data_IF_835083665102
#
_entry.id   IF_835083665102
#
_cell.length_a   1.000
_cell.length_b   1.000
_cell.length_c   1.000
_cell.angle_alpha   90.00
_cell.angle_beta   90.00
_cell.angle_gamma   90.00
#
_symmetry.space_group_name_H-M   'P 1'
#
loop_
_entity.id
_entity.type
_entity.pdbx_description
1 polymer ?
#
# COMPACT_ATOMS: atom_id res chain seq x y z
N UNK A 1 13.96 -0.54 -10.23
CA UNK A 1 14.19 1.08 -10.50
C UNK A 1 12.53 1.62 -9.85
N UNK A 2 11.45 0.71 -10.00
CA UNK A 2 10.04 1.62 -9.74
C UNK A 2 9.56 1.33 -7.96
N UNK A 3 10.37 0.10 -7.45
CA UNK A 3 10.25 0.51 -5.91
C UNK A 3 11.58 1.30 -5.08
N UNK A 4 12.04 1.93 -5.94
CA UNK A 4 13.24 2.74 -4.91
C UNK A 4 12.36 4.01 -5.66
N UNK A 5 11.79 4.17 -6.41
CA UNK A 5 11.40 5.83 -6.71
C UNK A 5 9.80 5.93 -5.32
N UNK A 6 9.05 4.51 -5.47
CA UNK A 6 8.08 4.29 -4.60
C UNK A 6 8.41 5.18 -3.21
N UNK A 7 9.72 4.56 -2.69
CA UNK A 7 10.41 4.49 -1.19
C UNK A 7 10.62 6.01 -1.00
N UNK A 8 11.11 7.04 -2.26
CA UNK A 8 11.35 8.30 -2.15
C UNK A 8 10.32 9.15 -1.82
N UNK A 9 9.57 8.43 -2.66
CA UNK A 9 8.15 9.10 -2.71
C UNK A 9 7.22 9.14 -1.31
N UNK A 10 7.00 8.05 -0.98
CA UNK A 10 6.55 7.85 0.51
C UNK A 10 7.66 8.80 1.93
N UNK A 11 8.97 8.51 1.69
CA UNK A 11 9.71 9.20 2.85
C UNK A 11 9.50 10.54 2.27
N UNK A 12 9.70 10.64 0.99
CA UNK A 12 9.43 12.59 0.90
C UNK A 12 8.60 13.54 1.45
N UNK A 13 7.12 12.45 1.63
CA UNK A 13 5.75 12.53 1.83
C UNK A 13 5.87 12.43 3.56
N UNK A 14 6.41 11.32 3.88
CA UNK A 14 6.53 11.40 5.53
C UNK A 14 7.32 12.21 6.45
N UNK A 15 8.31 12.69 5.85
CA UNK A 15 9.91 13.26 6.23
C UNK A 15 10.93 12.32 6.61
N UNK A 16 10.58 11.03 6.61
CA UNK A 16 11.51 9.79 6.91
C UNK A 16 12.69 9.37 6.07
N UNK A 17 13.84 8.78 6.43
CA UNK A 17 15.29 8.56 5.49
C UNK A 17 14.53 7.22 4.71
N UNK A 18 14.88 7.91 3.59
CA UNK A 18 14.84 6.82 2.29
C UNK A 18 15.51 5.42 2.09
N UNK A 19 16.62 5.91 2.71
CA UNK A 19 17.77 4.83 2.38
C UNK A 19 17.67 3.85 3.58
N UNK A 20 16.88 4.18 4.88
CA UNK A 20 16.51 3.29 5.86
C UNK A 20 16.00 2.26 5.34
N UNK A 21 16.63 1.09 6.05
CA UNK A 21 15.97 -0.49 5.82
C UNK A 21 14.50 -0.48 5.98
N UNK A 22 13.87 0.31 6.95
CA UNK A 22 12.46 0.21 8.05
C UNK A 22 11.39 0.74 6.38
N UNK A 23 12.19 2.24 5.63
CA UNK A 23 11.00 2.85 4.55
C UNK A 23 10.97 1.93 3.29
N UNK A 24 12.04 0.71 3.15
CA UNK A 24 12.07 -0.19 2.01
C UNK A 24 10.89 -1.16 2.18
N UNK A 25 10.86 -1.91 3.50
CA UNK A 25 10.00 -2.46 3.96
C UNK A 25 8.71 -1.58 4.36
N UNK A 26 9.01 -0.31 4.55
CA UNK A 26 7.06 0.00 4.31
C UNK A 26 6.51 0.36 3.13
N UNK A 27 7.41 0.46 2.04
CA UNK A 27 7.52 0.67 0.51
C UNK A 27 6.76 -1.01 0.31
N UNK A 28 7.39 -1.76 0.43
CA UNK A 28 7.33 -3.38 0.62
C UNK A 28 5.95 -3.44 0.60
N UNK A 29 5.51 -3.42 2.08
CA UNK A 29 4.63 -3.81 2.73
C UNK A 29 3.30 -3.25 1.84
N UNK A 30 3.04 -1.85 1.13
CA UNK A 30 2.09 -1.20 0.54
C UNK A 30 1.70 -1.88 -0.86
N UNK A 31 3.28 -1.71 -1.64
CA UNK A 31 2.88 -2.49 -2.79
C UNK A 31 2.17 -4.18 -2.24
N UNK A 32 2.51 -4.74 -1.71
CA UNK A 32 2.11 -5.99 -1.05
C UNK A 32 0.58 -6.48 -1.39
N UNK A 33 0.15 -4.85 -0.74
CA UNK A 33 -1.43 -5.07 -0.25
C UNK A 33 -1.81 -4.98 -2.07
N UNK A 34 -1.39 -4.32 -2.48
CA UNK A 34 -2.17 -4.40 -4.56
C UNK A 34 -1.70 -5.85 -5.01
N UNK A 35 -0.62 -6.16 -4.27
CA UNK A 35 -0.11 -7.75 -4.75
C UNK A 35 -1.11 -8.97 -4.31
N UNK A 36 -1.59 -8.66 -3.39
CA UNK A 36 -2.51 -9.44 -2.12
C UNK A 36 -3.49 -9.56 -3.25
N UNK A 37 -4.11 -8.92 -3.83
CA UNK A 37 -5.70 -9.31 -4.53
C UNK A 37 -5.32 -10.29 -5.88
N UNK A 38 -3.86 -9.90 -6.41
CA UNK A 38 -3.67 -10.64 -7.76
C UNK A 38 -3.19 -12.73 -6.99
N UNK A 39 -2.50 -12.38 -6.14
CA UNK A 39 -1.61 -13.56 -5.79
C UNK A 39 -3.03 -14.54 -4.80
N UNK A 40 -3.83 -13.79 -3.90
CA UNK A 40 -4.76 -14.41 -3.06
C UNK A 40 -6.19 -13.79 -4.07
N UNK A 41 -6.71 -14.14 -5.16
CA UNK A 41 -7.16 -13.64 -6.29
C UNK A 41 -8.46 -14.57 -5.71
N UNK A 42 -8.35 -15.67 -6.08
CA UNK A 42 -9.47 -17.24 -5.33
C UNK A 42 -9.73 -16.85 -4.22
N UNK A 43 -9.26 -16.63 -3.31
CA UNK A 43 -9.26 -16.47 -1.87
C UNK A 43 -10.28 -14.97 -2.14
N UNK A 44 -10.21 -14.13 -2.92
CA UNK A 44 -11.14 -12.77 -2.48
C UNK A 44 -12.48 -12.63 -2.99
N UNK A 45 -12.18 -13.30 -4.24
CA UNK A 45 -13.19 -13.99 -5.26
C UNK A 45 -14.03 -15.12 -4.21
N UNK A 46 -14.18 -15.80 -3.61
CA UNK A 46 -15.37 -16.66 -2.82
C UNK A 46 -15.23 -16.22 -1.62
N UNK A 47 -14.99 -15.36 -0.99
CA UNK A 47 -15.10 -14.99 0.45
C UNK A 47 -15.73 -13.57 -0.26
N UNK A 48 -15.76 -12.79 -1.01
CA UNK A 48 -16.48 -11.76 -1.27
C UNK A 48 -18.11 -11.84 -1.71
N UNK A 49 -17.69 -13.31 -2.53
CA UNK A 49 -18.79 -13.50 -3.36
C UNK A 49 -19.03 -13.12 -4.65
N UNK A 50 -17.54 -12.83 -5.26
CA UNK A 50 -17.66 -12.19 -6.26
C UNK A 50 -17.60 -13.03 -7.21
N UNK A 51 -17.87 -13.14 -8.80
CA UNK A 51 -17.50 -13.99 -9.92
C UNK A 51 -16.09 -13.78 -10.48
N UNK A 52 -15.99 -12.58 -10.03
CA UNK A 52 -14.56 -11.95 -11.34
C UNK A 52 -14.78 -10.70 -10.74
N UNK A 53 -12.91 -10.08 -10.96
CA UNK A 53 -12.54 -8.61 -11.23
C UNK A 53 -12.75 -7.66 -11.81
N UNK A 54 -14.51 -7.09 -11.93
CA UNK A 54 -14.82 -6.03 -12.83
C UNK A 54 -14.54 -4.55 -12.42
N UNK A 55 -14.84 -4.02 -13.23
CA UNK A 55 -14.27 -2.87 -13.20
C UNK A 55 -15.22 -1.77 -11.42
N UNK A 56 -16.06 -3.10 -11.57
CA UNK A 56 -16.85 -2.42 -10.11
C UNK A 56 -16.19 -2.56 -8.71
N UNK A 57 -15.66 -3.89 -8.59
CA UNK A 57 -15.02 -4.46 -7.96
C UNK A 57 -13.26 -3.83 -7.03
N UNK A 58 -12.90 -3.41 -8.83
CA UNK A 58 -11.42 -2.69 -9.34
C UNK A 58 -11.70 -1.61 -8.15
N UNK A 59 -12.61 -0.83 -8.18
CA UNK A 59 -12.96 0.66 -8.01
C UNK A 59 -12.95 0.33 -6.30
N UNK A 60 -13.59 -0.60 -5.70
CA UNK A 60 -13.81 -0.97 -4.41
C UNK A 60 -12.67 -1.46 -4.13
N UNK A 61 -11.67 -2.14 -4.57
CA UNK A 61 -10.50 -2.51 -4.07
C UNK A 61 -9.34 -1.44 -3.95
N UNK A 62 -9.63 -0.33 -5.12
CA UNK A 62 -8.65 0.81 -5.31
C UNK A 62 -8.97 1.48 -3.74
N UNK A 63 -10.44 1.72 -3.59
CA UNK A 63 -10.65 2.61 -2.57
C UNK A 63 -10.08 2.34 -0.87
N UNK A 64 -10.48 0.82 -0.76
CA UNK A 64 -9.78 0.28 0.31
C UNK A 64 -8.32 0.42 0.26
N UNK A 65 -7.42 0.33 -1.05
CA UNK A 65 -6.00 0.80 -0.96
C UNK A 65 -5.82 1.64 -0.70
N UNK A 66 -6.03 2.96 -0.86
CA UNK A 66 -6.15 4.23 -1.25
C UNK A 66 -6.15 4.21 0.50
N UNK A 67 -7.48 3.98 1.04
CA UNK A 67 -7.71 4.12 2.53
C UNK A 67 -6.34 3.79 3.45
N UNK A 68 -6.70 2.23 3.22
CA UNK A 68 -4.98 1.92 3.89
C UNK A 68 -3.41 2.50 3.41
N UNK A 69 -3.37 2.98 2.32
CA UNK A 69 -2.51 4.17 2.16
C UNK A 69 -2.47 5.51 2.91
N UNK A 70 -3.23 6.19 2.53
CA UNK A 70 -3.60 7.11 3.68
C UNK A 70 -3.32 6.79 4.94
N UNK A 71 -4.16 5.89 5.82
CA UNK A 71 -3.47 6.04 7.32
C UNK A 71 -2.08 5.52 7.49
N UNK A 72 -1.20 4.80 6.81
CA UNK A 72 0.11 4.43 6.84
C UNK A 72 0.93 5.51 6.90
N UNK A 73 0.87 6.56 5.43
CA UNK A 73 1.16 7.89 5.13
C UNK A 73 0.97 8.35 6.50
N UNK A 74 0.07 8.98 6.98
CA UNK A 74 -0.96 9.81 8.26
C UNK A 74 0.60 9.52 9.85
N UNK A 75 0.46 8.28 9.49
CA UNK A 75 0.86 7.52 10.75
C UNK A 75 1.86 7.10 11.08
N UNK A 76 3.31 7.42 9.75
CA UNK A 76 4.66 7.45 9.38
C UNK A 76 4.59 9.10 9.54
N UNK A 77 4.11 9.76 9.52
CA UNK A 77 4.03 11.57 9.12
C UNK A 77 4.35 11.69 10.42
N UNK A 78 3.54 11.17 11.21
CA UNK A 78 3.40 11.79 12.95
C UNK A 78 4.66 11.05 13.56
N UNK A 79 5.23 9.84 13.50
CA UNK A 79 6.51 9.59 14.17
C UNK A 79 7.70 10.36 13.50
N UNK A 80 7.48 11.18 12.48
CA UNK A 80 8.35 11.61 11.73
C UNK A 80 8.92 13.25 12.69
N UNK A 81 7.25 13.36 13.41
CA UNK A 81 7.65 14.89 14.26
C UNK A 81 8.00 14.27 15.78
N UNK A 82 7.71 13.22 16.15
CA UNK A 82 8.45 12.53 17.69
C UNK A 82 9.66 12.12 17.66
N UNK A 83 10.38 12.04 16.48
CA UNK A 83 11.77 12.06 16.30
C UNK A 83 13.03 13.25 16.12
#
# INVERSE_FOLDING_TARGET
>A
PLHCYLTRLIAAYTGLNADSTEMVLHTHALLGEVLAFRLGRETVLRRAGWAEFDRDKTAQIIEVITCHIDFVLEGLSQRSLES
#
